data_IF_850050435588
#
_entry.id   IF_850050435588
#
_cell.length_a   1.000
_cell.length_b   1.000
_cell.length_c   1.000
_cell.angle_alpha   90.00
_cell.angle_beta   90.00
_cell.angle_gamma   90.00
#
_symmetry.space_group_name_H-M   'P 1'
#
loop_
_entity.id
_entity.type
_entity.pdbx_description
1 polymer ?
#
# COMPACT_ATOMS: atom_id res chain seq x y z
N UNK A 1 -23.35 12.86 21.95
CA UNK A 1 -22.10 12.85 20.84
C UNK A 1 -21.82 11.28 20.75
N UNK A 2 -21.06 11.15 20.17
CA UNK A 2 -20.84 8.97 20.02
C UNK A 2 -20.05 8.69 21.25
N UNK A 3 -20.30 7.58 21.80
CA UNK A 3 -19.69 7.50 22.45
C UNK A 3 -17.98 7.10 22.29
N UNK A 4 -17.09 7.37 23.28
CA UNK A 4 -15.86 7.39 23.13
C UNK A 4 -14.75 6.12 22.83
N UNK A 5 -15.43 4.86 22.94
CA UNK A 5 -14.93 3.80 22.91
C UNK A 5 -15.31 3.39 21.52
N UNK A 6 -16.53 4.32 20.54
CA UNK A 6 -16.70 3.64 18.89
C UNK A 6 -15.65 4.62 18.17
N UNK A 7 -15.12 6.12 18.42
CA UNK A 7 -14.60 6.86 17.69
C UNK A 7 -13.05 6.25 17.81
N UNK A 8 -12.59 5.77 19.35
CA UNK A 8 -11.66 5.00 19.42
C UNK A 8 -11.21 3.79 18.92
N UNK A 9 -12.40 3.27 18.36
CA UNK A 9 -12.54 1.97 17.06
C UNK A 9 -12.43 2.46 15.95
N UNK A 10 -12.98 3.42 15.68
CA UNK A 10 -13.00 4.10 13.91
C UNK A 10 -11.40 4.50 13.82
N UNK A 11 -10.87 5.08 14.80
CA UNK A 11 -9.61 5.61 14.42
C UNK A 11 -8.21 4.66 14.01
N UNK A 12 -8.46 3.30 15.47
CA UNK A 12 -8.08 2.57 14.83
C UNK A 12 -8.37 1.74 13.74
N UNK A 13 -9.42 1.56 13.24
CA UNK A 13 -9.44 1.15 12.17
C UNK A 13 -9.32 1.33 10.77
N UNK A 14 -9.34 2.78 11.24
CA UNK A 14 -8.96 3.49 9.49
C UNK A 14 -7.00 3.57 9.79
N UNK A 15 -6.13 3.55 11.05
CA UNK A 15 -5.41 3.51 10.96
C UNK A 15 -4.43 2.23 10.52
N UNK A 16 -5.30 0.91 10.50
CA UNK A 16 -4.96 -0.29 9.89
C UNK A 16 -5.10 -0.20 8.67
N UNK A 17 -6.14 0.58 8.32
CA UNK A 17 -6.42 1.40 6.29
C UNK A 17 -5.23 1.33 6.20
N UNK A 18 -4.70 2.89 6.61
CA UNK A 18 -3.46 3.24 6.01
C UNK A 18 -2.38 2.18 5.74
N UNK A 19 -1.93 2.06 6.94
CA UNK A 19 -1.40 0.29 6.72
C UNK A 19 -1.34 -0.58 5.51
N UNK A 20 -2.47 -0.85 5.66
CA UNK A 20 -2.46 -1.62 4.40
C UNK A 20 -2.61 -0.79 2.60
N UNK A 21 -3.22 0.36 2.53
CA UNK A 21 -2.53 1.01 1.18
C UNK A 21 -1.32 1.32 1.58
N UNK A 22 -0.33 1.55 2.13
CA UNK A 22 0.97 2.19 2.18
C UNK A 22 1.82 0.94 2.19
N UNK A 23 1.03 -0.37 2.40
CA UNK A 23 1.97 -1.74 1.95
C UNK A 23 1.73 -2.22 0.31
N UNK A 24 0.16 -2.07 0.16
CA UNK A 24 -0.33 -1.92 -1.45
C UNK A 24 0.39 -1.14 -2.22
N UNK A 25 0.57 0.05 -2.06
CA UNK A 25 1.76 1.16 -3.30
C UNK A 25 2.71 0.89 -2.84
N UNK A 26 3.69 0.38 -2.07
CA UNK A 26 4.98 -0.33 -2.00
C UNK A 26 5.24 -1.62 -2.91
N UNK A 27 3.97 -2.14 -2.52
CA UNK A 27 3.72 -3.79 -3.82
C UNK A 27 3.82 -3.31 -5.07
N UNK A 28 2.61 -2.65 -5.35
CA UNK A 28 2.53 -2.24 -6.84
C UNK A 28 3.92 -1.27 -7.38
N UNK A 29 4.38 -0.93 -6.57
CA UNK A 29 5.40 0.14 -7.18
C UNK A 29 6.71 -1.01 -7.56
N UNK A 30 7.05 -1.93 -6.74
CA UNK A 30 8.19 -3.38 -6.98
C UNK A 30 7.13 -3.83 -8.70
N UNK A 31 5.88 -4.10 -8.77
CA UNK A 31 5.61 -5.09 -9.51
C UNK A 31 5.70 -3.79 -11.20
N UNK A 32 5.49 -2.49 -11.04
CA UNK A 32 5.55 -1.35 -11.91
C UNK A 32 6.85 -1.78 -12.77
N UNK A 33 7.96 -1.54 -11.50
CA UNK A 33 9.46 -1.68 -11.92
C UNK A 33 9.47 -3.15 -13.11
N UNK A 34 9.47 -4.30 -12.55
CA UNK A 34 9.08 -5.55 -12.95
C UNK A 34 8.44 -5.27 -14.52
N UNK A 35 7.51 -5.07 -14.68
CA UNK A 35 6.54 -5.11 -16.03
C UNK A 35 7.64 -4.05 -16.82
N UNK A 36 7.95 -2.47 -16.53
CA UNK A 36 9.13 -1.56 -17.14
C UNK A 36 10.21 -2.89 -17.73
N UNK A 37 10.72 -3.09 -17.00
CA UNK A 37 12.11 -3.58 -17.09
C UNK A 37 11.48 -4.99 -18.60
N UNK A 38 10.51 -5.89 -18.00
CA UNK A 38 10.07 -7.16 -18.97
C UNK A 38 9.74 -6.34 -20.39
N UNK A 39 9.17 -5.14 -20.74
CA UNK A 39 8.41 -4.28 -21.84
C UNK A 39 10.20 -3.89 -22.58
N UNK A 40 10.66 -3.09 -22.01
CA UNK A 40 12.39 -2.85 -22.41
C UNK A 40 13.59 -3.98 -23.13
N UNK A 41 12.91 -5.14 -22.05
CA UNK A 41 13.79 -6.91 -22.43
C UNK A 41 13.44 -7.37 -24.10
N UNK A 42 12.44 -6.81 -24.16
CA UNK A 42 11.35 -7.52 -25.68
C UNK A 42 11.89 -6.09 -26.74
N UNK A 43 12.42 -5.10 -26.40
CA UNK A 43 12.49 -4.10 -27.51
C UNK A 43 12.92 -4.66 -28.67
N UNK A 44 14.52 -4.73 -28.04
CA UNK A 44 15.50 -5.38 -28.99
C UNK A 44 14.98 -6.27 -30.08
N UNK A 45 13.76 -7.70 -29.42
CA UNK A 45 13.78 -8.28 -30.54
C UNK A 45 12.86 -7.96 -31.12
N UNK A 46 11.35 -7.00 -30.56
CA UNK A 46 10.17 -5.96 -31.34
C UNK A 46 11.31 -5.74 -32.39
N UNK A 47 12.30 -4.82 -32.31
CA UNK A 47 12.93 -3.87 -33.20
C UNK A 47 13.53 -4.39 -34.49
N UNK A 48 14.07 -5.65 -33.97
CA UNK A 48 14.25 -6.27 -34.96
C UNK A 48 13.51 -7.54 -35.81
N UNK A 49 12.51 -7.73 -35.07
CA UNK A 49 11.65 -8.51 -35.73
C UNK A 49 10.82 -8.04 -37.20
N UNK A 50 10.30 -6.19 -36.44
CA UNK A 50 9.86 -5.33 -37.40
C UNK A 50 10.77 -4.83 -38.80
N UNK A 51 12.20 -4.59 -38.32
CA UNK A 51 13.22 -4.56 -39.27
C UNK A 51 13.32 -5.47 -40.74
N UNK A 52 13.53 -7.08 -39.97
CA UNK A 52 13.28 -8.00 -40.89
C UNK A 52 12.06 -8.32 -41.73
N UNK A 53 10.74 -8.23 -41.00
CA UNK A 53 9.15 -7.73 -41.38
C UNK A 53 9.34 -6.84 -42.88
N UNK A 54 9.85 -5.77 -42.35
CA UNK A 54 9.64 -4.59 -43.37
C UNK A 54 10.96 -4.99 -44.88
N UNK A 55 11.76 -5.34 -44.68
CA UNK A 55 12.86 -5.99 -45.63
C UNK A 55 12.09 -6.76 -46.12
N UNK A 56 11.43 -7.77 -45.53
CA UNK A 56 11.16 -9.23 -46.18
C UNK A 56 9.66 -8.45 -47.24
N UNK A 57 8.72 -7.75 -46.84
CA UNK A 57 8.14 -7.05 -47.46
C UNK A 57 8.16 -6.92 -48.72
N UNK A 58 9.77 -5.66 -48.84
CA UNK A 58 9.98 -5.30 -49.78
C UNK A 58 10.51 -5.93 -50.92
N UNK A 59 11.33 -6.27 -50.24
CA UNK A 59 12.35 -7.92 -51.32
C UNK A 59 11.39 -9.07 -51.66
N UNK A 60 10.09 -9.04 -51.40
CA UNK A 60 9.19 -10.32 -51.99
C UNK A 60 8.38 -9.83 -53.47
N UNK A 61 8.83 -8.52 -54.01
CA UNK A 61 8.64 -8.69 -55.39
C UNK A 61 7.35 -8.94 -55.93
N UNK A 62 6.07 -8.51 -55.52
CA UNK A 62 4.97 -9.68 -55.56
C UNK A 62 4.43 -10.81 -55.00
N UNK A 63 5.06 -11.27 -54.86
CA UNK A 63 4.26 -12.18 -53.63
C UNK A 63 3.28 -12.09 -53.38
N UNK A 64 1.74 -12.60 -53.15
CA UNK A 64 0.89 -12.70 -52.46
C UNK A 64 1.15 -12.48 -50.74
N UNK A 65 0.60 -10.89 -49.88
CA UNK A 65 1.05 -10.97 -48.78
C UNK A 65 0.33 -11.91 -47.43
N UNK A 66 1.24 -12.37 -46.92
CA UNK A 66 1.08 -12.98 -45.74
C UNK A 66 -0.74 -12.56 -45.57
N UNK A 67 -1.27 -13.89 -45.10
CA UNK A 67 -2.70 -13.54 -45.32
C UNK A 67 -3.44 -12.65 -43.62
N UNK A 68 -2.23 -12.14 -42.44
CA UNK A 68 -2.21 -11.79 -41.37
C UNK A 68 -1.67 -10.19 -41.98
N UNK A 69 -1.17 -10.18 -43.14
CA UNK A 69 -0.51 -9.04 -43.61
C UNK A 69 -1.55 -7.97 -44.38
N UNK A 70 -2.97 -8.90 -45.36
CA UNK A 70 -3.52 -8.27 -45.99
C UNK A 70 -4.90 -7.96 -45.71
N UNK A 71 -5.39 -6.41 -45.55
CA UNK A 71 -6.40 -5.60 -45.61
C UNK A 71 -7.19 -6.51 -46.31
N UNK A 72 -8.46 -6.29 -45.55
CA UNK A 72 -9.94 -7.21 -46.56
C UNK A 72 -10.58 -5.91 -46.93
N UNK A 73 -11.26 -6.27 -48.18
CA UNK A 73 -11.99 -4.96 -48.96
C UNK A 73 -13.46 -4.65 -48.05
N UNK A 74 -13.93 -5.49 -47.24
CA UNK A 74 -15.36 -5.11 -46.34
C UNK A 74 -15.28 -5.67 -44.87
N UNK A 75 -15.09 -4.61 -43.90
CA UNK A 75 -15.08 -5.51 -42.38
C UNK A 75 -16.58 -5.24 -42.13
N UNK A 76 -17.01 -6.65 -41.91
CA UNK A 76 -18.50 -7.10 -41.66
C UNK A 76 -18.42 -7.46 -40.02
N UNK A 77 -16.84 -8.20 -39.10
CA UNK A 77 -16.95 -8.23 -38.23
C UNK A 77 -15.74 -8.14 -37.19
N UNK A 78 -15.73 -7.34 -35.99
CA UNK A 78 -14.45 -6.59 -35.29
C UNK A 78 -14.51 -7.50 -34.14
N UNK A 79 -13.25 -8.04 -33.72
CA UNK A 79 -12.87 -8.95 -32.55
C UNK A 79 -11.95 -7.57 -31.66
N UNK A 80 -12.68 -7.28 -30.60
CA UNK A 80 -11.78 -6.48 -29.66
C UNK A 80 -11.54 -7.29 -27.96
N UNK A 81 -9.91 -7.30 -28.35
CA UNK A 81 -9.32 -7.71 -27.37
C UNK A 81 -9.06 -7.13 -25.93
N UNK A 82 -9.77 -6.85 -25.12
CA UNK A 82 -10.38 -5.51 -23.95
C UNK A 82 -9.23 -6.22 -22.99
N UNK A 83 -7.99 -5.46 -22.44
CA UNK A 83 -7.25 -5.54 -21.55
C UNK A 83 -7.50 -4.69 -20.30
N UNK A 84 -8.19 -5.54 -19.04
CA UNK A 84 -8.26 -4.89 -17.74
C UNK A 84 -7.51 -5.76 -16.54
N UNK A 85 -7.82 -5.39 -15.50
CA UNK A 85 -7.21 -6.15 -14.31
C UNK A 85 -7.92 -7.01 -13.75
N UNK A 86 -7.67 -8.08 -13.07
CA UNK A 86 -8.38 -9.35 -12.12
C UNK A 86 -8.94 -8.96 -11.19
N UNK A 87 -8.36 -7.91 -10.53
CA UNK A 87 -8.58 -7.00 -9.02
C UNK A 87 -9.05 -5.70 -9.16
N UNK A 88 -9.78 -4.89 -7.96
CA UNK A 88 -9.48 -3.38 -8.19
C UNK A 88 -8.76 -2.57 -7.48
N UNK A 89 -9.32 -1.38 -7.07
CA UNK A 89 -8.61 -0.81 -6.26
C UNK A 89 -7.28 0.04 -6.52
N UNK A 90 -7.61 0.24 -8.41
CA UNK A 90 -6.37 0.92 -9.51
C UNK A 90 -7.02 1.58 -9.97
N UNK A 91 -8.15 2.93 -8.87
CA UNK A 91 -8.62 3.81 -9.38
C UNK A 91 -9.64 3.69 -10.53
N UNK A 92 -9.32 4.27 -11.49
CA UNK A 92 -10.49 4.47 -12.89
C UNK A 92 -9.35 3.67 -14.20
N UNK A 93 -8.60 2.84 -13.94
CA UNK A 93 -8.10 1.99 -14.92
C UNK A 93 -8.93 1.42 -15.89
N UNK A 94 -9.83 0.31 -15.35
CA UNK A 94 -10.48 -0.41 -15.56
C UNK A 94 -12.13 0.63 -16.14
N UNK A 95 -12.32 1.64 -15.78
CA UNK A 95 -13.82 2.38 -16.42
C UNK A 95 -13.27 3.23 -17.88
N UNK A 96 -11.51 3.19 -17.75
CA UNK A 96 -11.01 4.21 -18.66
C UNK A 96 -11.12 3.10 -19.82
N UNK A 97 -10.16 2.11 -19.55
CA UNK A 97 -10.15 1.22 -20.83
C UNK A 97 -11.90 0.91 -21.74
N UNK A 98 -12.00 0.32 -20.73
CA UNK A 98 -13.86 0.05 -20.91
C UNK A 98 -14.27 0.78 -22.04
N UNK A 99 -14.34 1.91 -21.38
CA UNK A 99 -15.35 3.11 -22.08
C UNK A 99 -14.68 3.36 -23.33
N UNK A 100 -13.29 3.53 -23.18
CA UNK A 100 -12.85 3.65 -24.72
C UNK A 100 -12.65 2.50 -25.58
N UNK A 101 -13.15 1.40 -25.71
CA UNK A 101 -13.17 0.58 -26.47
C UNK A 101 -14.90 0.30 -26.71
N UNK A 102 -15.75 0.35 -25.71
CA UNK A 102 -17.21 1.00 -25.92
C UNK A 102 -16.80 1.90 -27.18
N UNK A 103 -17.10 3.05 -26.46
CA UNK A 103 -16.80 3.91 -27.96
C UNK A 103 -16.32 4.21 -28.97
N UNK A 104 -15.17 3.31 -29.15
CA UNK A 104 -14.58 3.07 -30.68
C UNK A 104 -15.07 1.88 -30.91
N UNK A 105 -16.15 0.52 -30.30
CA UNK A 105 -16.69 -0.28 -30.73
C UNK A 105 -18.16 0.14 -31.49
N UNK A 106 -19.03 1.34 -30.84
CA UNK A 106 -20.05 1.75 -31.31
C UNK A 106 -20.15 2.68 -32.55
N UNK A 107 -18.71 3.24 -32.66
CA UNK A 107 -18.61 3.88 -33.47
C UNK A 107 -18.11 3.46 -34.93
N UNK A 108 -18.02 2.11 -34.80
CA UNK A 108 -17.28 1.53 -36.26
C UNK A 108 -19.01 1.16 -36.65
N UNK A 109 -19.81 0.90 -35.32
CA UNK A 109 -21.45 0.49 -36.01
C UNK A 109 -21.55 -0.50 -36.70
N UNK A 110 -20.39 -1.92 -36.41
CA UNK A 110 -20.48 -3.02 -36.63
C UNK A 110 -20.60 -3.84 -35.58
N UNK A 111 -21.27 -5.46 -36.04
CA UNK A 111 -21.12 -6.56 -35.25
C UNK A 111 -19.73 -6.55 -34.40
N UNK A 112 -19.64 -7.01 -32.92
CA UNK A 112 -18.31 -7.01 -31.94
C UNK A 112 -18.22 -8.05 -31.30
N UNK A 113 -17.37 -8.62 -31.27
CA UNK A 113 -16.95 -9.84 -30.25
C UNK A 113 -16.31 -9.64 -29.55
N UNK A 114 -16.06 -9.60 -28.48
CA UNK A 114 -15.12 -9.14 -27.08
C UNK A 114 -14.25 -10.43 -26.69
N UNK A 115 -13.03 -10.35 -26.79
CA UNK A 115 -12.05 -11.38 -25.70
C UNK A 115 -11.94 -10.23 -24.46
N UNK A 116 -11.94 -10.93 -23.66
CA UNK A 116 -11.93 -9.86 -22.21
C UNK A 116 -10.71 -10.62 -22.00
N UNK A 117 -9.48 -10.18 -21.23
CA UNK A 117 -8.09 -10.11 -20.92
C UNK A 117 -8.05 -9.95 -18.93
N UNK A 118 -8.17 -10.06 -17.98
CA UNK A 118 -9.02 -9.89 -16.34
C UNK A 118 -10.41 -10.14 -16.55
N UNK A 119 -10.62 -10.34 -15.31
CA UNK A 119 -11.86 -10.61 -14.31
C UNK A 119 -12.76 -9.11 -14.70
N UNK A 120 -12.45 -8.02 -14.46
CA UNK A 120 -12.84 -6.19 -14.45
C UNK A 120 -14.02 -5.95 -16.06
N UNK A 121 -12.71 -6.70 -16.77
CA UNK A 121 -13.03 -6.68 -18.66
C UNK A 121 -14.85 -7.23 -18.62
N UNK A 122 -14.68 -8.54 -18.30
CA UNK A 122 -15.40 -9.46 -18.38
C UNK A 122 -16.98 -9.29 -17.47
N UNK A 123 -16.60 -8.80 -16.08
CA UNK A 123 -17.67 -8.84 -14.66
C UNK A 123 -19.04 -7.11 -16.01
N UNK A 124 -18.15 -6.51 -16.42
CA UNK A 124 -18.71 -5.16 -17.13
C UNK A 124 -19.44 -5.34 -18.55
N UNK A 125 -18.39 -6.18 -19.30
CA UNK A 125 -18.95 -6.58 -20.33
C UNK A 125 -20.34 -7.72 -20.21
N UNK A 126 -19.96 -8.46 -19.52
CA UNK A 126 -21.25 -9.20 -19.19
C UNK A 126 -22.55 -8.73 -18.97
N UNK A 127 -22.07 -7.78 -17.53
CA UNK A 127 -23.85 -6.68 -17.45
C UNK A 127 -24.19 -6.11 -18.73
N UNK A 128 -23.45 -5.58 -19.64
CA UNK A 128 -24.10 -4.86 -21.00
C UNK A 128 -24.28 -6.05 -21.98
N UNK A 129 -24.44 -7.34 -21.24
CA UNK A 129 -25.01 -8.38 -22.72
C UNK A 129 -23.92 -8.06 -23.86
N UNK A 130 -22.84 -7.84 -23.75
CA UNK A 130 -21.59 -7.57 -25.39
C UNK A 130 -21.64 -9.28 -25.37
N UNK A 131 -21.39 -9.29 -26.51
CA UNK A 131 -20.77 -10.72 -27.48
C UNK A 131 -19.31 -10.79 -26.45
N UNK A 132 -19.30 -11.66 -25.34
CA UNK A 132 -17.78 -12.34 -25.41
C UNK A 132 -17.61 -13.64 -25.65
N UNK A 133 -16.63 -13.85 -26.57
CA UNK A 133 -16.29 -15.11 -27.05
C UNK A 133 -15.53 -15.59 -26.28
N UNK A 134 -14.36 -15.32 -25.70
CA UNK A 134 -13.55 -15.55 -24.80
C UNK A 134 -13.57 -14.90 -23.52
N UNK A 135 -13.02 -15.35 -22.55
CA UNK A 135 -12.23 -15.25 -21.17
C UNK A 135 -10.89 -15.45 -20.71
N UNK A 136 -10.23 -14.53 -20.72
CA UNK A 136 -8.95 -15.41 -19.96
C UNK A 136 -8.68 -14.34 -18.13
N UNK A 137 -8.55 -14.75 -17.56
CA UNK A 137 -8.55 -14.53 -16.41
C UNK A 137 -7.72 -14.58 -15.35
N UNK A 138 -7.19 -14.02 -14.60
CA UNK A 138 -6.16 -14.93 -13.56
C UNK A 138 -4.72 -15.26 -13.98
N UNK A 139 -4.66 -14.21 -14.96
CA UNK A 139 -2.97 -13.70 -15.80
C UNK A 139 -1.52 -13.59 -14.49
N UNK A 140 -0.58 -14.74 -14.13
CA UNK A 140 0.23 -14.43 -13.47
C UNK A 140 0.32 -13.18 -13.38
N UNK A 141 1.03 -12.81 -12.28
CA UNK A 141 1.91 -11.23 -12.23
C UNK A 141 2.86 -11.10 -12.86
N UNK A 142 3.39 -12.02 -13.48
CA UNK A 142 4.63 -12.02 -13.76
C UNK A 142 4.59 -12.60 -15.50
N UNK A 143 3.57 -12.25 -16.54
CA UNK A 143 2.83 -13.34 -17.59
C UNK A 143 4.62 -13.22 -18.21
N UNK A 144 4.22 -14.69 -19.16
CA UNK A 144 5.03 -15.58 -20.12
C UNK A 144 4.56 -14.93 -21.62
N UNK A 145 5.11 -15.26 -22.43
CA UNK A 145 4.79 -15.43 -24.10
C UNK A 145 4.20 -17.03 -24.18
N UNK A 146 3.82 -17.60 -23.19
CA UNK A 146 3.58 -18.85 -23.18
C UNK A 146 1.97 -18.67 -22.78
N UNK A 147 1.92 -17.81 -21.77
CA UNK A 147 1.02 -17.25 -21.12
C UNK A 147 0.23 -16.55 -22.05
N UNK A 148 0.06 -16.35 -22.87
CA UNK A 148 -0.62 -15.32 -23.92
C UNK A 148 -0.77 -15.63 -25.23
N UNK A 149 -0.44 -16.82 -25.95
CA UNK A 149 -0.01 -17.87 -27.29
C UNK A 149 -1.61 -18.48 -27.45
N UNK A 150 -2.26 -18.86 -26.10
CA UNK A 150 -3.69 -18.82 -26.27
C UNK A 150 -4.99 -17.71 -26.63
N UNK A 151 -4.48 -16.48 -26.23
CA UNK A 151 -5.50 -15.69 -26.46
C UNK A 151 -4.81 -15.01 -28.22
N UNK A 152 -3.64 -15.03 -28.22
CA UNK A 152 -2.74 -14.61 -29.85
C UNK A 152 -3.74 -15.86 -30.55
N UNK A 153 -3.80 -17.16 -30.45
CA UNK A 153 -3.88 -18.24 -31.57
C UNK A 153 -5.48 -17.84 -31.92
N UNK A 154 -6.21 -17.68 -30.42
CA UNK A 154 -7.52 -17.76 -31.18
C UNK A 154 -8.17 -16.48 -31.69
N UNK A 155 -7.44 -15.54 -31.82
CA UNK A 155 -7.89 -13.99 -32.71
C UNK A 155 -7.09 -14.23 -33.80
N UNK A 156 -6.17 -15.02 -33.87
CA UNK A 156 -5.30 -15.19 -35.47
C UNK A 156 -6.32 -16.32 -36.02
N UNK A 157 -6.92 -17.51 -35.22
CA UNK A 157 -7.35 -18.55 -36.16
C UNK A 157 -8.56 -18.22 -36.41
N UNK A 158 -9.51 -17.29 -35.49
CA UNK A 158 -10.88 -16.16 -36.58
C UNK A 158 -10.49 -16.00 -37.42
N UNK A 159 -9.48 -14.72 -37.39
CA UNK A 159 -8.84 -13.86 -38.92
C UNK A 159 -8.48 -14.56 -40.23
N UNK A 160 -7.97 -15.36 -39.72
CA UNK A 160 -7.14 -16.91 -40.67
C UNK A 160 -8.95 -17.46 -41.37
N UNK A 161 -9.57 -17.85 -40.79
CA UNK A 161 -11.31 -18.65 -41.14
C UNK A 161 -12.13 -17.76 -41.91
N UNK A 162 -12.03 -15.95 -41.80
CA UNK A 162 -12.35 -15.23 -42.01
C UNK A 162 -14.00 -14.97 -41.12
N UNK A 163 -14.06 -15.81 -39.81
CA UNK A 163 -14.57 -15.32 -38.50
C UNK A 163 -15.25 -13.75 -38.32
N UNK A 164 -14.00 -13.28 -38.33
CA UNK A 164 -13.80 -11.52 -37.89
C UNK A 164 -12.60 -11.17 -39.23
N UNK A 165 -12.76 -9.77 -39.80
CA UNK A 165 -12.18 -9.17 -40.46
C UNK A 165 -10.98 -8.42 -39.86
N UNK A 166 -11.80 -8.07 -38.45
CA UNK A 166 -10.14 -7.37 -37.92
C UNK A 166 -10.48 -7.52 -36.52
N UNK A 167 -9.03 -7.41 -36.13
CA UNK A 167 -8.63 -7.52 -34.68
C UNK A 167 -8.34 -6.42 -33.95
N UNK A 168 -8.79 -5.76 -32.87
CA UNK A 168 -8.31 -4.57 -32.16
C UNK A 168 -7.71 -4.67 -30.78
N UNK A 169 -6.58 -4.40 -30.27
CA UNK A 169 -6.64 -3.99 -28.55
C UNK A 169 -6.87 -3.11 -27.60
N UNK A 170 -7.91 -3.58 -26.90
CA UNK A 170 -8.21 -2.12 -26.22
C UNK A 170 -6.91 -2.40 -24.79
N UNK A 171 -5.98 -1.12 -24.77
CA UNK A 171 -5.26 -1.49 -23.18
C UNK A 171 -4.93 -0.11 -23.49
N UNK A 172 -4.24 0.13 -21.81
CA UNK A 172 -3.77 1.03 -21.26
C UNK A 172 -2.13 1.45 -21.81
N UNK A 173 -1.67 2.38 -22.30
CA UNK A 173 -0.71 2.35 -22.42
C UNK A 173 0.26 3.21 -21.06
N UNK A 174 1.33 2.80 -20.92
CA UNK A 174 2.18 3.57 -19.36
C UNK A 174 2.87 4.46 -19.99
N UNK A 175 2.11 5.48 -20.07
CA UNK A 175 3.49 6.68 -20.56
C UNK A 175 4.72 7.32 -19.44
N UNK A 176 3.63 7.08 -18.20
CA UNK A 176 4.54 7.40 -16.66
C UNK A 176 3.62 7.30 -15.66
N UNK A 177 4.36 7.45 -14.51
CA UNK A 177 3.75 6.73 -13.53
C UNK A 177 2.48 7.64 -13.12
N UNK A 178 2.47 8.97 -13.27
CA UNK A 178 1.50 10.07 -13.71
C UNK A 178 0.30 9.74 -14.60
N UNK A 179 0.59 9.18 -15.76
CA UNK A 179 0.01 9.05 -17.13
C UNK A 179 -0.33 8.10 -17.59
N UNK A 180 -1.22 7.18 -17.10
CA UNK A 180 -1.78 6.06 -18.17
C UNK A 180 -2.84 6.33 -19.25
N UNK A 181 -2.80 5.98 -20.50
CA UNK A 181 -3.27 6.67 -21.53
C UNK A 181 -4.48 5.62 -22.42
N UNK A 182 -5.62 5.09 -22.05
CA UNK A 182 -6.18 4.19 -22.53
C UNK A 182 -6.36 4.38 -24.01
N UNK A 183 -5.86 3.33 -24.95
CA UNK A 183 -5.75 3.32 -26.42
C UNK A 183 -6.68 2.14 -27.18
N UNK A 184 -6.75 1.74 -28.32
CA UNK A 184 -7.42 1.16 -28.98
C UNK A 184 -6.20 0.81 -30.44
N UNK A 185 -5.78 0.13 -30.36
CA UNK A 185 -4.70 -0.40 -31.31
C UNK A 185 -5.29 -1.28 -32.27
N UNK A 186 -4.99 -1.17 -33.91
CA UNK A 186 -5.26 -2.30 -34.45
C UNK A 186 -4.20 -2.93 -34.73
N UNK A 187 -4.53 -4.18 -34.61
CA UNK A 187 -3.50 -5.44 -34.11
C UNK A 187 -3.70 -6.51 -35.69
N UNK A 188 -4.93 -6.93 -36.63
CA UNK A 188 -4.75 -7.74 -37.36
C UNK A 188 -5.94 -6.73 -38.41
N UNK A 189 -5.58 -6.90 -39.13
CA UNK A 189 -4.55 -7.24 -40.51
C UNK A 189 -3.52 -6.32 -39.40
N UNK A 190 -2.19 -7.20 -39.98
CA UNK A 190 -0.78 -6.32 -39.86
C UNK A 190 -0.80 -4.89 -40.65
N UNK A 191 -1.10 -3.63 -40.31
CA UNK A 191 -0.45 -2.75 -40.85
C UNK A 191 0.82 -2.22 -40.83
N UNK A 192 1.65 -2.31 -42.07
CA UNK A 192 2.93 -2.07 -41.37
C UNK A 192 3.48 -0.80 -40.87
N UNK A 193 2.98 -0.13 -39.72
CA UNK A 193 2.97 1.29 -39.04
C UNK A 193 4.52 1.28 -38.03
N UNK A 194 4.84 2.82 -38.55
CA UNK A 194 6.32 2.69 -37.86
C UNK A 194 5.91 2.39 -36.28
N UNK A 195 7.08 1.52 -35.91
CA UNK A 195 6.75 1.19 -33.98
C UNK A 195 7.11 2.47 -33.29
N UNK A 196 7.80 3.44 -34.39
CA UNK A 196 7.90 4.93 -33.39
C UNK A 196 6.03 5.70 -33.47
N UNK A 197 5.35 5.62 -34.29
CA UNK A 197 3.83 6.06 -33.43
C UNK A 197 2.84 5.19 -32.87
N UNK A 198 3.05 3.81 -32.42
CA UNK A 198 2.38 3.05 -31.30
C UNK A 198 2.91 3.03 -29.95
N UNK A 199 4.25 3.61 -29.96
CA UNK A 199 4.79 3.79 -28.46
C UNK A 199 4.71 4.95 -28.25
N UNK A 200 3.80 5.44 -27.68
CA UNK A 200 3.69 7.17 -28.00
C UNK A 200 4.53 7.42 -26.44
N UNK A 201 5.46 7.81 -26.35
CA UNK A 201 6.22 9.02 -25.63
C UNK A 201 7.23 8.25 -24.61
N UNK A 202 8.52 9.06 -24.78
CA UNK A 202 9.71 8.67 -23.93
C UNK A 202 10.65 7.82 -23.69
N UNK A 203 10.08 6.68 -24.02
CA UNK A 203 11.23 5.32 -23.96
C UNK A 203 11.61 5.34 -25.28
N UNK A 204 11.42 4.99 -26.19
CA UNK A 204 11.83 5.31 -27.85
C UNK A 204 12.85 6.30 -28.34
N UNK A 205 13.70 6.77 -28.02
CA UNK A 205 14.92 7.75 -28.37
C UNK A 205 15.58 7.37 -29.46
N UNK A 206 15.39 6.33 -29.88
CA UNK A 206 16.19 5.91 -31.70
C UNK A 206 15.40 4.54 -32.00
N UNK A 207 14.33 4.59 -32.27
CA UNK A 207 14.51 3.71 -33.49
C UNK A 207 14.92 4.05 -34.84
N UNK A 208 15.72 3.04 -35.38
CA UNK A 208 16.43 3.45 -36.42
C UNK A 208 15.54 3.70 -37.15
N UNK A 209 16.03 4.74 -37.96
CA UNK A 209 14.97 5.48 -39.41
C UNK A 209 15.24 4.35 -39.86
N UNK A 210 14.45 3.50 -40.54
CA UNK A 210 14.38 2.80 -41.57
C UNK A 210 15.55 2.77 -42.87
N UNK A 211 16.17 3.38 -43.07
CA UNK A 211 16.74 3.63 -44.56
C UNK A 211 16.28 3.04 -45.41
N UNK A 212 16.16 3.81 -46.14
CA UNK A 212 15.40 3.22 -47.51
C UNK A 212 16.80 2.12 -48.93
N UNK A 213 17.73 2.07 -47.81
CA UNK A 213 18.80 0.88 -48.42
C UNK A 213 18.14 -0.13 -48.11
N UNK A 214 16.85 -0.55 -49.08
CA UNK A 214 16.56 -2.07 -48.47
C UNK A 214 18.39 -3.12 -49.09
N UNK A 215 18.51 -3.34 -47.60
CA UNK A 215 19.61 -4.42 -47.59
C UNK A 215 19.04 -5.68 -48.31
N UNK A 216 19.74 -5.96 -49.34
CA UNK A 216 19.52 -6.98 -49.80
C UNK A 216 19.78 -8.48 -48.88
N UNK A 217 19.19 -8.39 -48.79
CA UNK A 217 19.29 -10.07 -48.17
C UNK A 217 18.77 -11.50 -48.56
N UNK A 218 19.68 -12.32 -48.68
CA UNK A 218 19.24 -13.90 -49.18
C UNK A 218 18.61 -14.55 -48.19
N UNK A 219 17.96 -15.02 -48.81
CA UNK A 219 16.62 -15.66 -47.42
C UNK A 219 16.52 -17.06 -47.93
N UNK A 220 16.69 -17.92 -47.02
CA UNK A 220 16.90 -19.38 -46.82
C UNK A 220 15.50 -19.78 -46.44
N UNK A 221 14.42 -20.45 -46.45
CA UNK A 221 14.24 -21.61 -48.02
C UNK A 221 14.26 -20.25 -48.91
N UNK A 222 13.18 -19.60 -48.46
CA UNK A 222 12.79 -18.30 -49.51
C UNK A 222 11.55 -17.34 -48.10
N UNK A 223 11.56 -16.12 -49.00
CA UNK A 223 11.06 -15.03 -48.64
C UNK A 223 9.46 -15.32 -47.90
N UNK A 224 8.54 -16.09 -48.16
CA UNK A 224 7.49 -16.56 -48.37
C UNK A 224 7.33 -17.33 -46.94
N UNK A 225 8.41 -18.59 -46.69
CA UNK A 225 8.60 -19.29 -45.70
C UNK A 225 8.99 -18.56 -44.45
N UNK A 226 10.04 -17.48 -44.73
CA UNK A 226 10.29 -16.88 -43.33
C UNK A 226 8.79 -15.76 -43.39
N UNK A 227 8.17 -15.19 -43.79
CA UNK A 227 7.10 -14.79 -43.52
C UNK A 227 6.17 -15.36 -42.43
N UNK A 228 5.89 -16.84 -43.12
CA UNK A 228 4.95 -17.67 -42.16
C UNK A 228 5.41 -17.82 -41.05
N UNK A 229 6.85 -17.60 -41.32
CA UNK A 229 6.97 -17.63 -39.40
C UNK A 229 7.28 -16.54 -38.54
N UNK A 230 8.19 -15.54 -39.21
CA UNK A 230 7.92 -14.28 -38.54
C UNK A 230 6.97 -13.85 -37.95
N UNK A 231 5.61 -13.85 -38.66
CA UNK A 231 4.23 -12.90 -38.77
C UNK A 231 3.85 -13.44 -37.80
N UNK A 232 3.61 -14.65 -37.10
CA UNK A 232 2.71 -14.97 -36.31
C UNK A 232 3.49 -14.89 -35.02
N UNK A 233 4.72 -15.11 -34.80
CA UNK A 233 5.59 -14.47 -33.58
C UNK A 233 5.66 -13.07 -33.46
N UNK A 234 5.54 -12.35 -34.35
CA UNK A 234 5.51 -10.89 -33.94
C UNK A 234 4.63 -10.66 -33.85
N UNK A 235 3.25 -10.90 -34.25
CA UNK A 235 1.74 -10.77 -33.82
C UNK A 235 1.50 -10.69 -32.48
N UNK A 236 2.14 -12.06 -31.94
CA UNK A 236 2.19 -12.40 -30.48
C UNK A 236 3.15 -11.87 -29.57
N UNK A 237 4.10 -11.22 -30.05
CA UNK A 237 5.23 -10.30 -29.19
C UNK A 237 4.08 -9.06 -29.03
N UNK A 238 3.50 -8.08 -30.08
CA UNK A 238 2.69 -7.40 -30.17
C UNK A 238 2.02 -7.05 -29.00
N UNK A 239 1.29 -8.49 -29.12
CA UNK A 239 0.01 -8.50 -28.13
C UNK A 239 0.54 -8.83 -26.03
N UNK A 240 2.03 -9.31 -26.09
CA UNK A 240 2.85 -9.48 -25.09
C UNK A 240 3.11 -8.26 -24.57
N UNK A 241 3.34 -7.02 -25.73
CA UNK A 241 4.14 -5.61 -25.33
C UNK A 241 2.63 -4.78 -25.09
N UNK A 242 1.74 -4.93 -25.25
CA UNK A 242 0.33 -4.60 -25.17
C UNK A 242 -0.24 -4.46 -23.38
N UNK A 243 -0.02 -6.22 -23.39
CA UNK A 243 -0.52 -6.40 -21.85
C UNK A 243 0.90 -6.10 -20.97
N UNK A 244 1.95 -6.17 -21.32
CA UNK A 244 3.10 -5.40 -19.96
C UNK A 244 2.70 -4.19 -19.95
N UNK A 245 2.54 -3.45 -21.00
CA UNK A 245 2.29 -1.94 -20.55
C UNK A 245 1.35 -1.74 -19.99
N UNK A 246 -0.25 -2.22 -20.04
CA UNK A 246 -1.20 -2.37 -19.50
C UNK A 246 -1.10 -3.08 -18.08
N UNK A 247 -0.42 -4.16 -17.66
CA UNK A 247 -0.24 -4.21 -16.79
C UNK A 247 1.08 -3.37 -16.03
N UNK A 248 2.10 -2.32 -16.47
CA UNK A 248 2.40 -1.42 -16.26
C UNK A 248 1.95 -0.57 -15.42
N UNK A 249 0.73 -0.08 -16.53
CA UNK A 249 -0.62 0.85 -15.95
C UNK A 249 -1.60 0.69 -15.06
N UNK A 250 -1.46 -0.57 -15.28
CA UNK A 250 -2.73 -1.12 -13.49
C UNK A 250 -1.46 -0.92 -12.66
N UNK A 251 -0.80 -0.63 -12.44
CA UNK A 251 -0.08 -1.02 -10.99
C UNK A 251 0.55 0.24 -11.02
N UNK A 252 0.84 1.18 -12.03
CA UNK A 252 0.83 2.78 -11.51
C UNK A 252 -0.52 3.42 -11.54
N UNK A 253 -1.42 3.05 -11.98
CA UNK A 253 -2.90 3.99 -11.57
C UNK A 253 -2.98 3.24 -9.72
N UNK A 254 -3.15 1.84 -9.76
CA UNK A 254 -3.10 1.28 -7.88
C UNK A 254 -2.34 2.18 -7.53
N UNK A 255 -1.04 2.52 -7.55
CA UNK A 255 -0.35 2.85 -6.56
C UNK A 255 -0.60 4.69 -6.34
N UNK A 256 -1.04 5.26 -7.62
CA UNK A 256 -1.20 6.35 -7.28
C UNK A 256 -2.67 6.35 -6.58
N UNK A 257 -4.02 5.24 -6.43
CA UNK A 257 -5.29 5.06 -5.84
C UNK A 257 -4.55 4.84 -4.38
N UNK A 258 -3.55 3.94 -4.02
CA UNK A 258 -2.96 3.50 -2.66
C UNK A 258 -2.90 4.69 -1.83
N UNK A 259 -1.66 5.45 -2.67
CA UNK A 259 -1.25 6.68 -1.93
C UNK A 259 -2.11 7.83 -1.65
N UNK A 260 -2.95 7.93 -2.58
CA UNK A 260 -4.50 9.18 -2.20
C UNK A 260 -5.27 8.15 -1.28
N UNK A 261 -5.23 7.35 -1.16
CA UNK A 261 -6.20 6.43 0.07
C UNK A 261 -5.69 6.71 1.44
N UNK A 262 -3.77 6.12 1.51
CA UNK A 262 -3.09 6.94 2.94
C UNK A 262 -3.25 8.06 2.83
N UNK A 263 -2.99 8.95 2.07
CA UNK A 263 -2.90 10.83 2.71
C UNK A 263 -4.18 10.68 3.29
N UNK A 264 -5.21 10.54 2.47
CA UNK A 264 -6.71 10.55 3.06
C UNK A 264 -7.08 9.82 4.17
N UNK A 265 -6.31 8.62 4.67
CA UNK A 265 -6.97 7.64 5.96
C UNK A 265 -5.79 8.66 7.00
N UNK A 266 -4.60 8.84 6.48
CA UNK A 266 -4.18 10.45 7.57
C UNK A 266 -4.61 11.00 8.26
N UNK A 267 -5.34 12.17 6.98
CA UNK A 267 -6.11 13.42 7.71
C UNK A 267 -7.25 12.49 8.71
N UNK A 268 -8.04 11.89 7.83
CA UNK A 268 -8.78 11.60 8.57
C UNK A 268 -8.73 10.83 10.15
N UNK A 269 -7.63 10.27 10.52
CA UNK A 269 -6.93 10.19 11.80
C UNK A 269 -6.67 10.96 12.23
N UNK A 270 -5.94 12.38 12.11
CA UNK A 270 -6.39 13.27 12.26
C UNK A 270 -7.50 14.07 12.79
N UNK A 271 -8.56 14.24 12.23
CA UNK A 271 -9.35 14.55 12.34
C UNK A 271 -10.54 14.09 13.57
N UNK A 272 -10.40 12.62 13.60
CA UNK A 272 -11.06 11.49 14.50
C UNK A 272 -10.60 11.40 15.84
N UNK A 273 -9.12 12.40 16.08
CA UNK A 273 -8.30 12.19 17.37
C UNK A 273 -8.63 13.83 18.00
N UNK A 274 -8.94 14.48 17.08
CA UNK A 274 -9.42 16.17 17.93
C UNK A 274 -10.74 16.14 18.19
N UNK A 275 -11.97 15.29 17.23
CA UNK A 275 -12.96 14.64 17.49
C UNK A 275 -13.03 13.72 19.52
N UNK A 276 -12.05 13.12 18.98
CA UNK A 276 -11.91 12.20 20.32
C UNK A 276 -11.77 12.50 21.79
N UNK A 277 -10.86 13.51 21.43
CA UNK A 277 -9.58 14.43 22.51
C UNK A 277 -11.05 15.26 22.98
N UNK A 278 -11.89 16.38 22.24
CA UNK A 278 -12.98 17.17 22.32
C UNK A 278 -14.07 16.54 24.01
N UNK A 279 -14.17 15.07 22.98
CA UNK A 279 -15.30 14.37 23.62
C UNK A 279 -14.73 13.92 24.85
N UNK A 280 -13.65 13.52 25.32
CA UNK A 280 -13.17 13.34 26.02
C UNK A 280 -13.02 14.18 27.10
N UNK A 281 -12.68 15.40 26.78
CA UNK A 281 -12.78 16.55 27.50
C UNK A 281 -13.79 16.58 28.22
N UNK A 282 -14.94 16.65 27.43
CA UNK A 282 -16.11 17.16 27.48
C UNK A 282 -16.85 15.53 28.49
N UNK A 283 -16.59 14.51 28.45
CA UNK A 283 -16.91 13.40 29.28
C UNK A 283 -16.55 13.65 30.54
N UNK A 284 -15.33 13.92 30.51
CA UNK A 284 -14.55 14.03 32.15
C UNK A 284 -14.87 15.09 32.70
N UNK A 285 -15.19 16.21 31.98
CA UNK A 285 -16.04 17.52 33.00
C UNK A 285 -17.45 17.08 33.37
N UNK A 286 -18.32 15.97 32.72
CA UNK A 286 -19.18 15.87 32.99
C UNK A 286 -19.37 14.87 34.22
N UNK A 287 -18.49 14.07 34.15
CA UNK A 287 -17.93 13.52 35.21
C UNK A 287 -17.90 14.06 36.45
N UNK A 288 -16.81 15.09 36.25
CA UNK A 288 -16.47 15.94 37.38
C UNK A 288 -17.38 16.39 37.97
N UNK A 289 -18.64 17.68 36.99
CA UNK A 289 -19.45 17.97 37.33
C UNK A 289 -21.03 17.10 37.83
N UNK A 290 -20.45 15.81 37.64
CA UNK A 290 -21.45 14.95 38.61
C UNK A 290 -21.31 14.34 39.88
N UNK A 291 -20.17 14.52 40.02
CA UNK A 291 -19.32 14.24 41.46
C UNK A 291 -19.36 15.75 42.22
N UNK A 292 -19.31 16.41 41.69
CA UNK A 292 -19.60 17.98 42.29
C UNK A 292 -21.06 18.14 42.85
N UNK A 293 -21.67 17.78 42.42
CA UNK A 293 -22.89 18.18 42.50
C UNK A 293 -23.36 17.07 43.37
N UNK A 294 -23.03 15.47 43.06
CA UNK A 294 -23.19 14.72 43.94
C UNK A 294 -22.53 14.80 45.49
N UNK A 295 -21.79 15.30 45.72
CA UNK A 295 -20.97 15.80 47.18
C UNK A 295 -21.87 17.30 47.53
N UNK A 296 -22.34 17.95 47.21
CA UNK A 296 -22.96 19.14 46.92
C UNK A 296 -24.25 19.03 47.65
N UNK A 297 -25.28 17.74 46.82
CA UNK A 297 -25.77 17.30 47.44
C UNK A 297 -26.10 16.54 48.84
N UNK A 298 -24.62 15.63 48.79
CA UNK A 298 -25.13 15.50 49.88
C UNK A 298 -24.75 16.25 51.16
N UNK A 299 -23.91 17.03 51.11
CA UNK A 299 -23.58 18.02 52.40
C UNK A 299 -25.04 19.08 52.66
N UNK A 300 -25.66 19.39 51.46
CA UNK A 300 -27.12 20.00 51.79
C UNK A 300 -27.86 18.66 52.42
N UNK A 301 -27.79 17.82 52.05
CA UNK A 301 -29.22 17.03 52.99
C UNK A 301 -28.21 16.34 54.59
N UNK A 302 -27.10 16.66 54.70
CA UNK A 302 -26.39 16.79 56.14
C UNK A 302 -26.46 17.91 56.91
N UNK A 303 -26.61 18.94 56.13
CA UNK A 303 -27.38 20.47 56.59
C UNK A 303 -29.13 20.40 57.04
N UNK A 304 -29.23 19.83 55.70
CA UNK A 304 -30.74 19.93 56.40
C UNK A 304 -31.37 19.13 57.36
N UNK A 305 -30.71 17.89 57.82
CA UNK A 305 -30.77 16.89 58.81
C UNK A 305 -30.27 17.57 60.08
N UNK A 306 -28.86 18.16 60.30
CA UNK A 306 -28.45 18.91 61.10
C UNK A 306 -29.56 19.79 61.40
N UNK A 307 -30.29 20.70 60.95
CA UNK A 307 -31.40 21.53 61.27
C UNK A 307 -32.64 21.17 61.88
N UNK A 308 -32.94 20.11 60.51
CA UNK A 308 -34.08 19.39 61.41
C UNK A 308 -33.99 18.54 63.05
N UNK A 309 -32.64 18.22 62.90
CA UNK A 309 -32.35 18.00 64.43
C UNK A 309 -32.17 19.05 65.25
N UNK A 310 -31.32 20.45 65.11
CA UNK A 310 -32.04 21.42 65.85
C UNK A 310 -32.87 21.82 65.88
N UNK A 311 -34.03 21.78 65.26
CA UNK A 311 -35.57 22.27 65.47
C UNK A 311 -35.98 21.23 66.30
N UNK A 312 -35.64 19.89 66.22
CA UNK A 312 -36.42 18.95 67.44
C UNK A 312 -35.60 19.19 68.57
N UNK A 313 -34.60 20.12 68.69
CA UNK A 313 -34.53 20.58 70.12
C UNK A 313 -34.92 21.48 71.04
N UNK A 314 -35.80 22.25 70.16
CA UNK A 314 -36.29 23.21 70.46
C UNK A 314 -37.94 23.34 70.86
N UNK A 315 -38.26 22.24 69.99
CA UNK A 315 -39.98 21.49 70.50
C UNK A 315 -40.21 21.36 72.19
N UNK A 316 -40.83 22.00 73.53
CA UNK A 316 -40.70 21.81 74.66
C UNK A 316 -41.33 20.25 75.15
N UNK A 317 -40.31 19.72 75.36
CA UNK A 317 -40.49 17.93 75.75
C UNK A 317 -41.59 18.26 77.54
N UNK A 318 -42.27 17.74 77.25
CA UNK A 318 -43.47 17.48 78.58
C UNK A 318 -42.49 17.32 79.79
N UNK A 319 -42.28 17.53 81.15
CA UNK A 319 -41.43 16.38 82.17
C UNK A 319 -42.16 15.45 82.61
N UNK A 320 -41.55 14.42 82.20
CA UNK A 320 -41.78 12.88 83.11
C UNK A 320 -40.32 12.84 83.78
N UNK A 321 -40.85 11.79 85.06
CA UNK A 321 -39.93 11.99 86.23
C UNK A 321 -38.88 10.35 85.67
N UNK A 322 -37.27 11.07 86.37
CA UNK A 322 -36.97 10.39 86.69
C UNK A 322 -36.66 9.25 87.13
N UNK A 323 -36.12 7.89 86.95
CA UNK A 323 -36.10 6.58 87.25
C UNK A 323 -34.60 5.83 87.47
N UNK A 324 -34.07 5.23 87.91
CA UNK A 324 -32.86 4.72 88.98
C UNK A 324 -32.27 3.88 87.66
N UNK A 325 -30.69 4.14 87.81
CA UNK A 325 -29.69 3.14 87.30
C UNK A 325 -29.77 1.74 87.54
N UNK A 326 -29.52 0.69 86.59
CA UNK A 326 -28.99 -0.65 86.90
C UNK A 326 -27.85 -0.70 86.69
N UNK A 327 -27.24 -1.50 87.78
CA UNK A 327 -26.06 -1.73 87.98
C UNK A 327 -25.12 -2.90 86.41
N UNK A 328 -23.81 -2.98 86.96
CA UNK A 328 -22.87 -4.03 86.22
C UNK A 328 -23.49 -5.30 86.46
N UNK A 329 -23.20 -6.22 85.32
CA UNK A 329 -23.11 -7.70 85.64
C UNK A 329 -21.85 -8.38 84.51
N UNK A 330 -20.89 -8.88 84.71
CA UNK A 330 -19.51 -9.00 83.87
C UNK A 330 -20.03 -10.73 83.51
N UNK A 331 -18.69 -11.13 82.82
CA UNK A 331 -18.69 -12.84 82.45
C UNK A 331 -18.36 -12.58 80.82
N UNK A 332 -18.00 -12.96 79.91
CA UNK A 332 -16.98 -13.77 79.78
C UNK A 332 -16.71 -14.35 78.47
N UNK A 333 -15.28 -14.24 78.05
CA UNK A 333 -14.38 -15.04 77.36
C UNK A 333 -15.27 -15.81 76.18
N UNK A 334 -14.26 -15.56 74.87
CA UNK A 334 -13.59 -16.46 73.78
C UNK A 334 -12.49 -15.49 73.28
N UNK A 335 -11.94 -16.50 73.45
CA UNK A 335 -9.82 -15.83 72.87
C UNK A 335 -10.21 -16.66 71.19
N UNK A 336 -9.15 -15.32 70.40
CA UNK A 336 -7.67 -16.00 70.25
C UNK A 336 -7.58 -15.40 68.92
N UNK A 337 -6.40 -14.64 68.28
CA UNK A 337 -5.68 -14.50 67.57
C UNK A 337 -4.71 -13.57 67.49
N UNK A 338 -3.71 -13.89 67.98
CA UNK A 338 -2.18 -13.07 67.92
C UNK A 338 -1.25 -12.82 67.15
N UNK A 339 -1.23 -11.92 66.67
CA UNK A 339 0.14 -11.45 66.24
C UNK A 339 -0.05 -9.97 64.87
N UNK A 340 0.96 -8.75 65.98
CA UNK A 340 2.25 -8.85 66.89
C UNK A 340 3.10 -7.87 65.92
N UNK A 341 2.77 -6.66 67.17
CA UNK A 341 3.78 -5.65 67.22
C UNK A 341 4.71 -4.88 65.62
N UNK A 342 4.35 -3.83 65.49
CA UNK A 342 5.72 -2.79 65.39
C UNK A 342 5.38 -1.33 64.79
N UNK A 343 5.35 -0.42 65.74
CA UNK A 343 5.74 0.94 65.16
C UNK A 343 7.28 1.27 64.69
N UNK A 344 7.68 1.39 63.16
CA UNK A 344 8.90 2.17 63.05
C UNK A 344 8.57 3.12 61.95
N UNK A 345 8.59 4.46 61.50
CA UNK A 345 10.27 5.08 61.06
C UNK A 345 10.06 5.17 59.96
N UNK A 346 9.95 6.08 59.24
CA UNK A 346 10.51 6.59 58.38
C UNK A 346 11.60 5.87 57.60
N UNK A 347 11.66 5.16 56.25
CA UNK A 347 12.98 4.52 55.53
C UNK A 347 13.49 5.71 55.42
N UNK A 348 14.68 5.80 55.94
CA UNK A 348 15.63 6.43 55.53
C UNK A 348 16.09 5.65 53.89
N UNK A 349 16.52 7.01 52.99
CA UNK A 349 17.13 6.88 51.95
C UNK A 349 17.78 6.30 51.24
N UNK A 350 17.47 4.57 50.98
CA UNK A 350 18.48 4.02 50.25
C UNK A 350 19.40 4.63 49.08
N UNK A 351 20.10 4.30 48.26
CA UNK A 351 20.89 4.86 47.86
C UNK A 351 20.77 5.45 46.27
N UNK A 352 21.21 6.58 46.13
CA UNK A 352 20.96 7.26 44.58
C UNK A 352 21.02 5.96 43.40
N UNK A 353 19.74 5.62 42.99
CA UNK A 353 19.20 4.71 41.97
C UNK A 353 19.75 5.33 41.00
N UNK A 354 21.22 5.15 40.54
CA UNK A 354 21.40 5.85 38.99
C UNK A 354 20.84 5.73 38.16
N UNK A 355 20.33 7.05 37.60
CA UNK A 355 19.45 7.27 36.56
C UNK A 355 20.06 6.55 35.37
N UNK A 356 19.19 5.68 34.72
CA UNK A 356 19.83 4.67 33.76
C UNK A 356 19.43 5.52 32.59
N UNK A 357 20.67 6.06 31.77
CA UNK A 357 20.06 6.41 30.82
C UNK A 357 19.53 5.89 29.52
N UNK A 358 18.34 6.38 28.83
CA UNK A 358 17.56 5.77 27.96
C UNK A 358 18.29 6.25 26.19
N UNK A 359 19.02 4.87 25.95
CA UNK A 359 19.65 4.35 24.68
C UNK A 359 18.73 4.55 23.18
N UNK A 360 17.23 4.97 23.66
CA UNK A 360 16.57 4.84 22.99
C UNK A 360 16.29 6.49 22.21
N UNK A 361 17.22 7.26 22.94
CA UNK A 361 17.13 8.36 22.24
C UNK A 361 18.12 8.75 21.09
N UNK A 362 19.06 7.56 20.31
CA UNK A 362 20.11 7.62 19.54
C UNK A 362 19.13 6.90 18.29
N UNK A 363 19.20 7.31 17.10
CA UNK A 363 18.54 7.03 16.33
C UNK A 363 19.09 5.72 16.09
N UNK A 364 18.52 4.68 15.45
CA UNK A 364 18.50 2.71 14.85
C UNK A 364 18.54 2.28 16.36
N UNK A 365 18.75 3.05 17.46
CA UNK A 365 18.74 2.12 18.87
C UNK A 365 17.49 1.67 19.58
N UNK A 366 16.67 0.26 18.66
CA UNK A 366 15.26 0.08 18.87
C UNK A 366 15.43 -0.72 20.42
N UNK A 367 14.36 -0.99 20.99
CA UNK A 367 14.02 -1.80 22.53
C UNK A 367 14.93 -2.77 22.64
N UNK A 368 14.79 -3.81 21.47
CA UNK A 368 15.72 -4.92 21.61
C UNK A 368 17.26 -4.76 21.38
N UNK A 369 17.89 -3.53 21.18
CA UNK A 369 19.35 -3.07 21.16
C UNK A 369 19.66 -2.61 22.50
N UNK A 370 18.69 -1.90 22.71
CA UNK A 370 18.56 -1.30 23.79
C UNK A 370 19.02 -2.37 24.92
N UNK A 371 18.37 -3.26 25.06
CA UNK A 371 18.15 -4.38 25.99
C UNK A 371 19.42 -5.26 25.47
N UNK A 372 20.06 -5.40 24.75
CA UNK A 372 21.41 -6.39 24.08
C UNK A 372 22.75 -5.48 24.59
N UNK A 373 22.76 -4.50 24.82
CA UNK A 373 23.53 -3.24 25.09
C UNK A 373 23.90 -3.07 26.26
N UNK A 374 22.55 -2.89 26.89
CA UNK A 374 22.58 -3.06 28.87
C UNK A 374 22.95 -4.40 29.37
N UNK A 375 23.01 -5.44 28.23
CA UNK A 375 23.36 -6.72 28.72
C UNK A 375 24.81 -7.44 28.29
N UNK A 376 25.38 -6.18 27.67
CA UNK A 376 27.07 -6.27 27.52
C UNK A 376 27.48 -5.54 28.59
N UNK A 377 26.69 -4.32 29.12
CA UNK A 377 27.24 -3.90 30.20
C UNK A 377 27.45 -2.19 29.47
N UNK A 378 26.87 -1.78 28.30
CA UNK A 378 26.76 -0.20 27.84
C UNK A 378 25.19 0.02 28.90
N UNK A 379 25.56 0.44 29.72
CA UNK A 379 24.12 0.83 30.02
C UNK A 379 23.81 2.80 30.59
N UNK A 380 24.76 3.51 30.09
CA UNK A 380 25.03 4.81 29.98
C UNK A 380 25.20 5.89 28.75
N UNK A 381 25.43 6.67 28.59
CA UNK A 381 25.06 8.03 26.89
C UNK A 381 26.80 7.66 26.78
N UNK A 382 27.14 7.99 28.11
CA UNK A 382 29.04 7.86 27.80
C UNK A 382 29.73 6.53 27.68
N UNK A 383 29.22 5.54 28.00
CA UNK A 383 29.64 4.37 27.72
C UNK A 383 29.71 4.06 26.10
N UNK A 384 28.72 4.43 25.78
CA UNK A 384 27.71 3.83 24.36
C UNK A 384 28.79 4.93 23.24
N UNK A 385 29.14 6.21 24.31
CA UNK A 385 30.23 7.09 23.24
C UNK A 385 31.44 6.48 23.16
N UNK A 386 32.50 5.86 24.18
CA UNK A 386 33.08 5.41 24.63
C UNK A 386 33.44 3.67 23.49
N UNK A 387 32.42 3.08 23.75
CA UNK A 387 32.51 1.65 22.50
C UNK A 387 32.88 2.45 21.27
N UNK A 388 33.57 0.98 21.01
CA UNK A 388 34.34 0.85 19.79
C UNK A 388 33.31 0.45 19.29
N UNK A 389 33.28 0.46 17.32
CA UNK A 389 32.23 -0.32 16.39
C UNK A 389 32.44 -1.72 16.64
N UNK A 390 33.26 -2.29 17.00
CA UNK A 390 33.63 -3.44 17.06
C UNK A 390 32.95 -4.15 18.60
N UNK A 391 33.10 -3.44 19.42
CA UNK A 391 31.95 -3.84 20.93
C UNK A 391 30.83 -3.64 20.66
N UNK A 392 30.38 -2.63 20.23
CA UNK A 392 28.88 -2.75 19.74
C UNK A 392 28.10 -3.66 19.14
N UNK A 393 29.17 -4.20 18.02
CA UNK A 393 28.83 -5.11 17.03
C UNK A 393 28.82 -6.50 17.91
N UNK A 394 30.36 -6.79 18.80
CA UNK A 394 30.01 -8.29 19.69
C UNK A 394 28.77 -8.25 20.41
N UNK A 395 28.36 -6.81 20.98
CA UNK A 395 27.20 -6.59 22.26
C UNK A 395 26.02 -7.62 21.39
N UNK A 396 25.92 -7.17 20.17
CA UNK A 396 24.46 -7.50 19.41
C UNK A 396 25.04 -8.83 18.61
N UNK A 397 25.59 -9.00 18.58
CA UNK A 397 26.04 -10.83 17.98
C UNK A 397 25.90 -11.60 19.25
N UNK A 398 26.34 -11.39 20.03
CA UNK A 398 25.99 -12.13 21.52
C UNK A 398 24.59 -12.37 22.13
N UNK A 399 23.77 -11.46 21.60
CA UNK A 399 22.14 -11.60 21.56
C UNK A 399 21.56 -12.11 20.66
N UNK A 400 22.40 -13.11 19.33
CA UNK A 400 21.63 -13.26 18.84
C UNK A 400 21.15 -12.89 17.49
N UNK A 401 21.34 -11.53 17.12
CA UNK A 401 20.95 -10.59 16.05
C UNK A 401 22.29 -10.42 14.68
N UNK A 402 21.67 -10.23 13.53
CA UNK A 402 22.26 -9.66 12.56
C UNK A 402 22.21 -8.63 11.79
N UNK A 403 23.59 -7.54 12.00
CA UNK A 403 23.71 -6.48 10.86
C UNK A 403 22.90 -5.40 11.09
N UNK A 404 22.85 -4.60 11.80
CA UNK A 404 22.51 -2.54 10.90
C UNK A 404 23.83 -2.02 10.52
N UNK A 405 23.03 -1.70 9.44
CA UNK A 405 23.99 -0.97 8.58
C UNK A 405 24.76 0.71 8.59
N UNK A 406 24.22 0.84 10.01
CA UNK A 406 24.78 2.24 10.19
C UNK A 406 25.09 2.47 11.72
N UNK A 407 26.39 1.66 12.05
CA UNK A 407 26.39 2.06 13.26
C UNK A 407 27.70 2.62 14.04
N UNK A 408 28.73 3.37 12.86
CA UNK A 408 29.48 4.44 12.85
C UNK A 408 28.66 5.80 13.39
N UNK A 409 27.29 6.07 13.54
CA UNK A 409 26.91 7.34 13.75
C UNK A 409 26.25 7.01 15.31
N UNK A 410 26.28 5.84 16.42
CA UNK A 410 25.89 6.10 17.38
C UNK A 410 26.49 5.87 18.18
N UNK A 411 27.90 6.17 18.31
CA UNK A 411 28.74 6.57 19.20
C UNK A 411 28.65 8.16 19.27
N UNK A 412 28.83 8.59 18.09
CA UNK A 412 28.62 10.51 17.88
C UNK A 412 27.61 10.48 18.60
N UNK A 413 26.40 9.81 18.21
CA UNK A 413 25.43 10.75 18.58
C UNK A 413 25.29 9.82 20.29
N UNK A 414 25.53 9.48 20.87
CA UNK A 414 25.34 9.18 21.95
C UNK A 414 26.33 10.09 22.72
N UNK A 415 27.86 10.41 22.00
CA UNK A 415 28.16 12.15 22.64
C UNK A 415 27.72 13.21 22.77
N UNK A 416 27.25 13.67 21.99
CA UNK A 416 25.93 14.65 22.01
C UNK A 416 25.16 14.57 23.29
N UNK A 417 24.45 13.03 23.06
CA UNK A 417 23.33 12.59 24.40
C UNK A 417 24.00 12.86 26.05
N UNK A 418 25.24 12.51 25.55
CA UNK A 418 26.26 12.33 26.83
C UNK A 418 26.85 13.80 27.55
N UNK A 419 26.87 14.98 26.82
CA UNK A 419 27.31 16.42 26.76
C UNK A 419 25.80 16.98 27.34
N UNK A 420 24.42 16.42 27.09
CA UNK A 420 23.50 17.50 27.17
C UNK A 420 23.16 18.36 26.22
N UNK A 421 23.99 17.75 24.63
CA UNK A 421 23.64 18.61 24.00
C UNK A 421 22.31 17.98 22.82
N UNK A 422 21.41 18.60 23.61
CA UNK A 422 20.03 18.19 22.74
C UNK A 422 19.50 18.91 21.31
N UNK A 423 20.13 19.93 21.12
CA UNK A 423 20.16 20.53 19.85
C UNK A 423 21.47 20.29 18.67
N UNK A 424 22.43 20.08 19.29
CA UNK A 424 23.62 19.43 18.68
C UNK A 424 22.92 18.15 17.60
N UNK A 425 22.51 17.31 18.50
CA UNK A 425 21.90 16.09 18.49
C UNK A 425 20.76 15.91 17.72
N UNK A 426 19.91 17.10 17.64
CA UNK A 426 18.87 17.06 16.44
C UNK A 426 19.52 17.31 15.37
N UNK A 427 20.11 19.10 15.43
CA UNK A 427 20.89 19.25 14.08
C UNK A 427 21.80 17.97 13.03
N UNK A 428 22.36 17.29 13.82
CA UNK A 428 23.27 15.99 13.62
C UNK A 428 22.39 15.09 13.07
N UNK A 429 21.10 15.02 13.68
CA UNK A 429 20.33 13.74 13.27
C UNK A 429 19.66 14.45 11.80
N UNK A 430 19.46 15.60 11.77
CA UNK A 430 18.61 16.30 10.94
C UNK A 430 19.21 16.42 9.01
N UNK A 431 21.00 16.27 9.52
CA UNK A 431 21.92 15.47 8.36
C UNK A 431 22.31 14.43 8.21
N UNK A 432 21.55 13.62 9.06
CA UNK A 432 21.71 11.77 8.44
C UNK A 432 20.20 11.24 7.36
N UNK A 433 21.03 10.84 6.35
CA UNK A 433 20.01 10.19 5.77
C UNK A 433 19.64 8.52 5.69
N UNK A 434 18.74 8.12 6.35
CA UNK A 434 18.11 6.81 6.98
C UNK A 434 19.54 6.17 7.99
N UNK A 435 20.30 7.15 9.00
CA UNK A 435 21.00 6.79 10.34
C UNK A 435 22.89 6.63 9.18
N UNK A 436 23.16 6.85 8.08
CA UNK A 436 24.61 7.50 7.45
C UNK A 436 24.55 8.77 7.38
N UNK A 437 25.98 8.79 7.85
CA UNK A 437 26.31 10.13 7.05
C UNK A 437 26.91 9.88 5.72
N UNK A 438 26.73 10.95 4.78
CA UNK A 438 26.93 11.09 3.73
C UNK A 438 28.86 10.70 3.39
#
# INVERSE_FOLDING_TARGET
MPPLREVRNRIRSVKNISQITRALEAVSASRVRRAQARALASRYYAEKAWEILVNVQAGAGGSAPHPLLTEREEVNRVMVIVITSDRGLAGSFNSNVIRVAERFSNRLGKPIDFVTVGRKGRDTLVRQRANIVAEFSDMPAEPTINDITPISRLAVDAFMKGEVDEVLIAYTDFVNMLTQRPVVLGWLPLTPHTIAEQVAGEYVKDVPHVTESATNYDYEPNASAVLEEIVPRFTELQLYQALLESQASEHAARMAAMRNATDNASQLVGDLTLEYNKARQAAITSEILDIVGGANALQQSIEATAKAMMDTLDTPHPTAPRAPAPALTAASDAERGSNGNGKSAQPAAAPKNVKQDDLKVVEGIGPKMEKALKAAGIDTWAKLAEATEADIHAAIEAAGMSFAPSLGTWSQQASYAAKGDWDGLQTYKNELTAGRAD
#
